data_IF_430647955743
#
_entry.id   IF_430647955743
#
_cell.length_a   1.000
_cell.length_b   1.000
_cell.length_c   1.000
_cell.angle_alpha   90.00
_cell.angle_beta   90.00
_cell.angle_gamma   90.00
#
_symmetry.space_group_name_H-M   'P 1'
#
loop_
_entity.id
_entity.type
_entity.pdbx_description
1 polymer ?
#
# COMPACT_ATOMS: atom_id res chain seq x y z
N UNK A 1 -15.18 9.20 -11.32
CA UNK A 1 -14.21 9.20 -12.43
C UNK A 1 -13.62 7.74 -12.52
N UNK A 2 -12.91 7.15 -14.00
CA UNK A 2 -12.99 6.70 -15.13
C UNK A 2 -11.55 5.74 -14.55
N UNK A 3 -11.13 5.26 -13.04
CA UNK A 3 -10.65 4.65 -12.78
C UNK A 3 -9.94 3.74 -13.83
N UNK A 4 -10.68 2.49 -13.87
CA UNK A 4 -10.13 1.49 -14.59
C UNK A 4 -9.96 1.71 -15.88
N UNK A 5 -10.34 3.27 -16.86
CA UNK A 5 -9.03 3.48 -17.97
C UNK A 5 -8.17 4.36 -17.87
N UNK A 6 -7.84 4.88 -16.95
CA UNK A 6 -6.29 5.48 -15.79
C UNK A 6 -5.55 4.38 -15.59
N UNK A 7 -6.08 3.35 -15.06
CA UNK A 7 -4.68 1.72 -15.25
C UNK A 7 -4.20 1.43 -16.25
N UNK A 8 -5.29 1.22 -17.27
CA UNK A 8 -5.38 0.63 -18.59
C UNK A 8 -4.31 1.41 -19.32
N UNK A 9 -4.55 2.57 -19.33
CA UNK A 9 -3.49 3.57 -19.98
C UNK A 9 -2.19 3.35 -19.61
N UNK A 10 -1.96 3.40 -18.08
CA UNK A 10 -0.96 3.46 -17.35
C UNK A 10 0.15 1.93 -17.27
N UNK A 11 -0.87 0.89 -17.56
CA UNK A 11 -0.61 -0.09 -17.81
C UNK A 11 0.37 -0.92 -19.36
N UNK A 12 -0.74 0.18 -20.29
CA UNK A 12 -0.52 -0.17 -21.96
C UNK A 12 0.73 0.72 -22.16
N UNK A 13 1.26 2.03 -21.81
CA UNK A 13 2.25 2.47 -21.70
C UNK A 13 3.73 2.06 -20.72
N UNK A 14 3.15 1.38 -19.87
CA UNK A 14 4.51 0.50 -19.29
C UNK A 14 4.90 -0.91 -19.72
N UNK A 15 3.46 -1.35 -20.47
CA UNK A 15 3.90 -2.34 -21.22
C UNK A 15 4.91 -1.96 -22.86
N UNK A 16 4.50 -0.80 -22.97
CA UNK A 16 4.98 0.04 -24.40
C UNK A 16 6.87 0.37 -24.01
N UNK A 17 7.00 0.79 -22.85
CA UNK A 17 8.23 1.26 -22.29
C UNK A 17 8.78 -0.33 -22.57
N UNK A 18 8.01 -1.07 -21.62
CA UNK A 18 9.24 -2.71 -21.47
C UNK A 18 9.63 -2.91 -23.05
N UNK A 19 8.56 -2.93 -24.09
CA UNK A 19 8.20 -3.83 -25.43
C UNK A 19 9.47 -2.85 -26.33
N UNK A 20 9.33 -1.75 -26.10
CA UNK A 20 10.97 -1.03 -26.57
C UNK A 20 12.18 -0.60 -26.29
N UNK A 21 12.06 -0.80 -24.61
CA UNK A 21 13.86 -1.21 -23.97
C UNK A 21 13.99 -1.84 -23.90
N UNK A 22 13.16 -2.99 -22.86
CA UNK A 22 13.89 -3.89 -21.90
C UNK A 22 13.75 -3.70 -20.82
N UNK A 23 13.48 -2.01 -20.12
CA UNK A 23 13.49 -1.52 -19.24
C UNK A 23 13.65 -2.36 -17.92
N UNK A 24 12.63 -2.70 -17.63
CA UNK A 24 12.21 -3.73 -16.95
C UNK A 24 12.46 -5.10 -16.56
N UNK A 25 12.57 -5.82 -17.52
CA UNK A 25 13.63 -6.73 -17.67
C UNK A 25 15.11 -6.63 -17.72
N UNK A 26 15.66 -5.75 -18.05
CA UNK A 26 17.28 -5.66 -18.03
C UNK A 26 17.27 -4.99 -16.40
N UNK A 27 16.23 -3.71 -15.77
CA UNK A 27 15.98 -3.89 -14.25
C UNK A 27 16.11 -5.41 -13.31
N UNK A 28 14.97 -6.36 -13.95
CA UNK A 28 15.43 -7.52 -12.79
C UNK A 28 16.58 -7.99 -13.43
N UNK A 29 16.94 -8.22 -14.07
CA UNK A 29 18.94 -8.72 -14.35
C UNK A 29 19.93 -8.38 -13.17
N UNK A 30 19.61 -6.99 -13.62
CA UNK A 30 20.71 -5.79 -12.75
C UNK A 30 20.33 -6.49 -11.49
N UNK A 31 19.31 -6.38 -10.99
CA UNK A 31 18.99 -6.66 -9.42
C UNK A 31 19.53 -8.05 -9.22
N UNK A 32 18.96 -9.03 -10.17
CA UNK A 32 19.84 -10.33 -9.47
C UNK A 32 21.15 -10.54 -9.52
N UNK A 33 21.57 -9.80 -10.62
CA UNK A 33 23.65 -9.45 -10.86
C UNK A 33 23.82 -9.20 -9.35
N UNK A 34 23.42 -8.12 -8.75
CA UNK A 34 24.07 -6.99 -7.71
C UNK A 34 23.74 -8.20 -6.53
N UNK A 35 22.82 -8.86 -6.48
CA UNK A 35 22.46 -9.48 -5.57
C UNK A 35 23.33 -10.73 -5.16
N UNK A 36 23.47 -11.52 -6.26
CA UNK A 36 24.56 -12.46 -6.25
C UNK A 36 25.89 -11.87 -6.02
N UNK A 37 26.36 -11.04 -6.22
CA UNK A 37 27.71 -10.21 -6.22
C UNK A 37 27.33 -9.72 -4.78
N UNK A 38 26.67 -9.42 -3.96
CA UNK A 38 26.44 -9.48 -2.57
C UNK A 38 26.77 -10.41 -1.54
N UNK A 39 26.25 -11.43 -2.46
CA UNK A 39 25.89 -13.04 -1.57
C UNK A 39 27.80 -13.89 -1.95
N UNK A 40 28.14 -13.58 -3.03
CA UNK A 40 28.99 -14.50 -3.41
C UNK A 40 30.83 -13.62 -3.25
N UNK A 41 29.94 -12.29 -3.35
CA UNK A 41 31.56 -11.61 -2.77
C UNK A 41 32.31 -10.87 -3.86
N UNK A 42 31.30 -11.37 -5.07
CA UNK A 42 31.88 -10.93 -6.70
C UNK A 42 32.08 -9.34 -6.89
N UNK A 43 32.97 -9.05 -7.74
CA UNK A 43 32.40 -7.95 -8.26
C UNK A 43 31.17 -7.52 -9.21
N UNK A 44 30.63 -6.20 -8.24
CA UNK A 44 29.62 -5.29 -9.11
C UNK A 44 29.45 -5.18 -10.24
N UNK A 45 28.82 -5.39 -10.94
CA UNK A 45 28.42 -4.26 -12.49
C UNK A 45 27.89 -3.47 -12.16
N UNK A 46 27.93 -2.72 -11.19
CA UNK A 46 27.31 -1.31 -11.26
C UNK A 46 27.88 -1.39 -9.46
N UNK A 47 28.41 0.23 -9.04
CA UNK A 47 29.18 0.20 -8.16
C UNK A 47 28.40 0.05 -6.84
N UNK A 48 28.54 -1.06 -5.98
CA UNK A 48 28.41 -1.40 -4.48
C UNK A 48 26.90 -0.31 -4.14
N UNK A 49 27.58 0.86 -3.20
CA UNK A 49 26.77 1.70 -3.21
C UNK A 49 25.75 2.61 -3.71
N UNK A 50 25.96 2.54 -5.28
CA UNK A 50 24.59 2.97 -6.00
C UNK A 50 23.82 1.52 -5.45
N UNK A 51 23.79 0.69 -6.17
CA UNK A 51 23.27 -0.50 -5.66
C UNK A 51 22.08 -0.69 -4.82
N UNK A 52 23.03 -0.81 -3.79
CA UNK A 52 22.38 -0.94 -2.39
C UNK A 52 21.58 0.67 -2.17
N UNK A 53 21.73 1.95 -2.59
CA UNK A 53 20.74 3.11 -2.39
C UNK A 53 19.54 2.57 -3.60
N UNK A 54 20.00 2.06 -4.52
CA UNK A 54 18.74 1.43 -5.64
C UNK A 54 17.98 0.58 -5.01
N UNK A 55 18.63 -0.04 -4.35
CA UNK A 55 17.78 -1.39 -3.40
C UNK A 55 16.63 -0.98 -2.17
N UNK A 56 17.58 0.44 -2.34
CA UNK A 56 16.99 0.61 -0.52
C UNK A 56 15.81 1.95 -1.13
N UNK A 57 15.68 2.60 -2.21
CA UNK A 57 14.94 3.34 -2.54
C UNK A 57 13.49 2.34 -3.23
N UNK A 58 13.48 1.39 -3.90
CA UNK A 58 12.62 0.47 -4.75
C UNK A 58 11.98 -0.51 -3.61
N UNK A 59 12.47 -0.55 -2.43
CA UNK A 59 12.02 -1.36 -1.39
C UNK A 59 11.17 -0.08 -0.16
N UNK A 60 11.46 1.19 -0.38
CA UNK A 60 10.75 1.76 0.15
C UNK A 60 9.30 2.59 -0.63
N UNK A 61 9.42 2.61 -1.99
CA UNK A 61 8.70 2.47 -2.89
C UNK A 61 7.69 2.00 -3.09
N UNK A 62 7.98 0.43 -2.75
CA UNK A 62 7.13 -0.48 -2.70
C UNK A 62 6.25 -0.83 -1.34
N UNK A 63 7.03 -0.23 -0.42
CA UNK A 63 6.27 -0.68 1.02
C UNK A 63 5.46 0.79 1.24
N UNK A 64 5.42 1.60 0.39
CA UNK A 64 4.50 3.26 -0.03
C UNK A 64 3.64 2.57 -0.62
N UNK A 65 3.51 1.77 -1.45
CA UNK A 65 2.79 1.58 -2.55
C UNK A 65 1.80 0.35 -1.79
N UNK A 66 2.32 -0.39 -1.13
CA UNK A 66 1.47 -1.44 -0.52
C UNK A 66 0.81 -1.11 0.60
N UNK A 67 1.38 0.52 1.29
CA UNK A 67 0.59 1.08 2.27
C UNK A 67 -0.49 1.69 1.96
N UNK A 68 -0.33 2.11 0.95
CA UNK A 68 -1.66 3.07 -0.07
C UNK A 68 -2.21 2.10 -0.46
N UNK A 69 -2.55 1.42 -1.16
CA UNK A 69 -2.94 0.08 -1.45
C UNK A 69 -3.85 -0.47 0.01
N UNK A 70 -3.23 -0.83 0.82
CA UNK A 70 -3.63 -1.37 1.84
C UNK A 70 -4.79 -0.18 2.42
N UNK A 71 -4.64 1.07 2.93
CA UNK A 71 -5.55 2.11 3.03
C UNK A 71 -7.07 2.22 2.32
N UNK A 72 -6.44 2.22 0.57
CA UNK A 72 -7.65 2.27 0.01
C UNK A 72 -8.54 0.86 0.06
N UNK A 73 -7.80 0.05 0.76
CA UNK A 73 -8.98 -1.18 1.15
C UNK A 73 -10.24 -1.20 1.81
N UNK A 74 -9.34 -0.52 3.24
CA UNK A 74 -9.54 -0.17 4.52
C UNK A 74 -10.81 0.90 4.44
N UNK A 75 -10.31 1.99 3.51
CA UNK A 75 -11.20 3.08 3.37
C UNK A 75 -12.73 3.03 2.43
N UNK A 76 -12.64 1.62 1.99
CA UNK A 76 -13.94 0.88 1.51
C UNK A 76 -14.79 0.09 2.69
N UNK A 77 -14.09 -0.11 3.57
CA UNK A 77 -14.49 -1.02 4.91
C UNK A 77 -15.01 0.35 5.82
N UNK A 78 -14.78 1.92 6.03
CA UNK A 78 -14.89 2.83 6.43
C UNK A 78 -16.66 3.05 6.41
N UNK A 79 -17.61 2.59 7.41
CA UNK A 79 -18.61 3.54 7.17
C UNK A 79 -18.62 5.04 7.41
N UNK A 80 -19.24 5.31 6.68
CA UNK A 80 -19.46 7.11 6.52
C UNK A 80 -20.48 7.48 7.31
N UNK A 81 -21.71 6.82 7.34
CA UNK A 81 -22.38 7.27 8.07
C UNK A 81 -22.77 6.59 9.65
N UNK A 82 -22.60 7.96 10.76
CA UNK A 82 -23.35 7.83 12.10
C UNK A 82 -22.68 7.02 12.71
N UNK A 83 -23.41 7.33 14.18
CA UNK A 83 -23.36 6.41 15.45
C UNK A 83 -23.98 5.42 15.54
N UNK A 84 -24.81 5.31 15.07
CA UNK A 84 -26.10 3.80 14.46
C UNK A 84 -24.80 2.56 14.10
N UNK A 85 -24.93 1.25 14.36
CA UNK A 85 -24.81 0.03 14.18
C UNK A 85 -25.07 -0.27 12.76
N UNK A 86 -24.24 -0.09 12.09
CA UNK A 86 -24.85 -0.91 10.17
C UNK A 86 -26.13 -2.01 10.49
N UNK A 87 -25.86 -2.66 11.52
CA UNK A 87 -26.83 -4.18 11.70
C UNK A 87 -27.95 -4.02 12.41
N UNK A 88 -27.89 -2.77 13.13
CA UNK A 88 -29.73 -2.82 13.81
C UNK A 88 -29.72 -1.46 14.36
N UNK A 89 -28.82 -0.19 13.74
CA UNK A 89 -29.43 0.66 13.89
C UNK A 89 -28.73 1.40 15.56
N UNK A 90 -28.67 0.46 16.49
CA UNK A 90 -28.48 1.05 17.89
C UNK A 90 -27.20 2.27 17.47
N UNK A 91 -26.93 3.04 19.07
CA UNK A 91 -25.82 3.64 19.29
C UNK A 91 -24.91 2.70 19.39
N UNK A 92 -23.52 3.31 18.87
CA UNK A 92 -22.39 2.39 19.20
C UNK A 92 -21.11 3.22 19.85
N UNK A 93 -20.40 2.48 20.67
CA UNK A 93 -19.83 3.02 21.55
C UNK A 93 -18.50 3.02 21.24
N UNK A 94 -17.76 4.33 21.59
CA UNK A 94 -16.58 4.40 20.76
C UNK A 94 -14.73 3.29 21.66
N UNK A 95 -14.54 2.72 20.93
CA UNK A 95 -13.19 2.22 21.47
C UNK A 95 -12.20 2.57 21.41
N UNK A 96 -10.94 2.41 22.30
CA UNK A 96 -9.32 2.45 22.24
C UNK A 96 -8.53 1.96 20.64
N UNK A 97 -8.46 2.97 20.08
CA UNK A 97 -7.82 2.67 18.34
C UNK A 97 -6.47 1.60 18.66
N UNK A 98 -6.31 0.48 17.89
CA UNK A 98 -4.85 0.06 17.86
C UNK A 98 -4.10 0.62 17.03
N UNK A 99 -2.75 0.19 17.39
CA UNK A 99 -1.33 1.02 16.80
C UNK A 99 -1.80 1.17 15.29
N UNK A 100 -2.21 0.13 14.21
CA UNK A 100 -2.66 -0.34 13.21
C UNK A 100 -3.97 0.77 12.28
N UNK A 101 -4.83 1.19 13.51
CA UNK A 101 -5.65 2.12 12.97
C UNK A 101 -4.88 3.70 12.92
N UNK A 102 -4.18 4.17 14.22
CA UNK A 102 -3.22 5.42 13.93
C UNK A 102 -2.59 5.17 13.05
N UNK A 103 -2.11 4.39 12.50
CA UNK A 103 -1.16 4.39 11.25
C UNK A 103 -2.06 4.42 9.98
N UNK A 104 -3.29 3.88 9.80
CA UNK A 104 -4.04 4.27 9.17
C UNK A 104 -5.21 5.65 9.27
N UNK A 105 -4.80 6.06 10.22
CA UNK A 105 -5.53 7.28 10.06
C UNK A 105 -4.71 8.77 9.60
N UNK A 106 -3.33 8.67 9.46
CA UNK A 106 -2.56 9.14 9.18
C UNK A 106 -1.56 9.25 7.62
N UNK A 107 -1.94 8.22 7.69
CA UNK A 107 -1.89 8.28 6.05
C UNK A 107 -3.42 8.35 5.37
N UNK A 108 -4.32 8.18 5.56
CA UNK A 108 -5.67 8.51 5.20
C UNK A 108 -6.41 9.56 5.28
N UNK A 109 -5.40 10.65 6.54
CA UNK A 109 -5.94 11.70 6.83
C UNK A 109 -7.57 12.12 7.12
N UNK A 110 -7.99 11.08 7.34
CA UNK A 110 -9.33 10.65 8.27
C UNK A 110 -9.80 10.68 9.48
N UNK A 111 -10.01 11.08 10.34
CA UNK A 111 -10.53 11.18 11.90
C UNK A 111 -11.31 9.74 12.01
N UNK A 112 -10.34 8.74 11.49
CA UNK A 112 -11.44 6.97 12.17
C UNK A 112 -11.44 6.77 13.06
N UNK A 113 -12.17 6.69 14.21
CA UNK A 113 -12.74 6.06 15.53
C UNK A 113 -13.22 4.71 15.24
N UNK A 114 -12.80 3.79 16.04
CA UNK A 114 -13.28 2.75 16.25
C UNK A 114 -14.37 2.53 17.11
N UNK A 115 -15.11 1.76 16.45
CA UNK A 115 -16.98 1.75 17.38
C UNK A 115 -17.51 0.61 17.18
N UNK A 116 -17.78 -0.04 19.11
CA UNK A 116 -18.81 -1.50 18.89
C UNK A 116 -19.77 -1.50 18.99
N UNK A 117 -20.38 -2.18 19.02
CA UNK A 117 -21.92 -2.28 18.81
C UNK A 117 -22.15 -3.08 20.45
N UNK A 118 -22.96 -2.83 21.44
CA UNK A 118 -23.00 -3.79 22.28
C UNK A 118 -24.78 -4.97 22.35
N UNK A 119 -25.23 -4.70 21.08
CA UNK A 119 -26.57 -5.34 20.88
C UNK A 119 -26.20 -6.33 19.86
N UNK A 120 -25.68 -5.47 18.75
CA UNK A 120 -25.18 -6.65 17.76
C UNK A 120 -23.64 -7.31 17.52
N UNK A 121 -22.83 -7.03 18.84
CA UNK A 121 -21.73 -7.55 18.51
C UNK A 121 -20.65 -6.95 17.65
N UNK A 122 -21.32 -5.72 16.59
CA UNK A 122 -20.27 -5.53 15.43
C UNK A 122 -19.14 -4.41 15.82
N UNK A 123 -18.23 -4.75 15.38
CA UNK A 123 -16.91 -4.06 15.57
C UNK A 123 -16.21 -3.81 14.45
N UNK A 124 -15.84 -2.39 14.24
CA UNK A 124 -15.71 -1.42 12.89
C UNK A 124 -14.77 -0.57 13.08
N UNK A 125 -14.61 0.57 12.10
CA UNK A 125 -14.05 1.97 11.81
C UNK A 125 -15.35 2.86 11.11
N UNK A 126 -15.68 3.63 12.06
CA UNK A 126 -16.17 4.82 11.51
C UNK A 126 -15.82 5.92 11.47
N UNK A 127 -16.04 7.15 10.62
CA UNK A 127 -15.33 8.72 10.37
C UNK A 127 -16.42 9.28 11.24
#
# INVERSE_FOLDING_TARGET
MRRPLTLVAIGLILLGIEIATGAVSVAAVRLWVGLAATIAGDEYVIPGPRYLVGVVILLAGTALGVALLWAEAERRRILTEGSGCPNCGTPTKRVKRRARHRFLSLIIEANVTRRHCERCGWNGLAS
#
